data_IF_003368446351
#
_entry.id   IF_003368446351
#
_cell.length_a   1.000
_cell.length_b   1.000
_cell.length_c   1.000
_cell.angle_alpha   90.00
_cell.angle_beta   90.00
_cell.angle_gamma   90.00
#
_symmetry.space_group_name_H-M   'P 1'
#
loop_
_entity.id
_entity.type
_entity.pdbx_description
1 polymer ?
#
# COMPACT_ATOMS: atom_id res chain seq x y z
N UNK A 1 5.96 2.30 -0.84
CA UNK A 1 4.27 1.55 -0.30
C UNK A 1 3.43 2.43 -1.26
N UNK A 2 2.42 3.88 -0.74
CA UNK A 2 1.45 4.62 -1.40
C UNK A 2 2.08 4.79 -2.68
N UNK A 3 3.61 5.92 -2.86
CA UNK A 3 4.03 6.22 -3.97
C UNK A 3 4.12 5.04 -5.08
N UNK A 4 4.01 3.69 -4.83
CA UNK A 4 4.48 2.49 -5.36
C UNK A 4 3.27 1.77 -5.83
N UNK A 5 2.26 1.34 -5.02
CA UNK A 5 1.11 0.98 -5.05
C UNK A 5 0.22 2.10 -6.61
N UNK A 6 0.63 3.18 -6.21
CA UNK A 6 0.02 4.15 -7.11
C UNK A 6 1.10 3.90 -8.40
N UNK A 7 2.23 3.58 -8.49
CA UNK A 7 3.49 3.39 -9.71
C UNK A 7 2.85 1.60 -9.91
N UNK A 8 2.33 0.99 -9.17
CA UNK A 8 1.72 -0.66 -9.73
C UNK A 8 0.63 -0.25 -10.59
N UNK A 9 -0.23 0.72 -10.49
CA UNK A 9 -1.84 1.22 -10.55
C UNK A 9 -1.34 2.14 -12.05
N UNK A 10 -0.28 3.17 -12.23
CA UNK A 10 -0.13 4.34 -12.75
C UNK A 10 1.44 3.58 -13.68
N UNK A 11 1.50 2.69 -14.40
CA UNK A 11 2.52 3.01 -15.47
C UNK A 11 4.00 3.34 -15.19
N UNK A 12 4.53 2.18 -15.28
CA UNK A 12 6.12 1.64 -15.45
C UNK A 12 5.61 1.01 -16.45
N UNK A 13 6.80 1.03 -17.09
CA UNK A 13 7.14 0.48 -18.85
C UNK A 13 6.80 -0.91 -18.68
N UNK A 14 6.99 -2.06 -17.82
CA UNK A 14 6.56 -3.51 -17.12
C UNK A 14 5.11 -3.50 -16.61
N UNK A 15 4.65 -2.38 -16.06
CA UNK A 15 3.38 -2.58 -15.53
C UNK A 15 1.88 -2.67 -16.70
N UNK A 16 2.38 -1.55 -17.62
CA UNK A 16 1.80 -1.59 -18.86
C UNK A 16 1.42 -3.01 -19.63
N UNK A 17 2.72 -4.07 -19.63
CA UNK A 17 2.30 -5.36 -19.88
C UNK A 17 1.74 -6.19 -19.06
N UNK A 18 1.40 -5.73 -17.57
CA UNK A 18 0.77 -6.68 -16.97
C UNK A 18 -1.23 -6.21 -16.87
N UNK A 19 -0.97 -5.00 -16.75
CA UNK A 19 -2.58 -4.38 -16.89
C UNK A 19 -3.09 -5.02 -18.16
N UNK A 20 -2.44 -5.37 -19.48
CA UNK A 20 -3.20 -5.60 -20.79
C UNK A 20 -3.14 -7.49 -20.47
N UNK A 21 -2.36 -8.10 -19.82
CA UNK A 21 -2.86 -9.27 -19.60
C UNK A 21 -3.84 -9.95 -18.81
N UNK A 22 -3.71 -8.78 -17.80
CA UNK A 22 -5.04 -8.98 -16.32
C UNK A 22 -6.37 -8.65 -17.70
N UNK A 23 -6.37 -7.85 -18.34
CA UNK A 23 -7.17 -7.70 -19.26
C UNK A 23 -8.05 -8.54 -20.09
N UNK A 24 -7.09 -9.27 -20.84
CA UNK A 24 -6.96 -10.32 -21.45
C UNK A 24 -7.02 -11.69 -20.92
N UNK A 25 -7.30 -12.06 -19.51
CA UNK A 25 -7.00 -13.26 -18.82
C UNK A 25 -8.66 -14.07 -19.08
N UNK A 26 -8.89 -14.68 -19.19
CA UNK A 26 -10.84 -15.77 -19.84
C UNK A 26 -10.57 -16.64 -18.40
N UNK A 27 -9.73 -17.13 -17.47
CA UNK A 27 -10.02 -17.84 -16.36
C UNK A 27 -9.42 -16.92 -15.12
N UNK A 28 -9.77 -17.50 -13.88
CA UNK A 28 -9.72 -16.86 -12.82
C UNK A 28 -8.15 -17.29 -12.63
N UNK A 29 -7.98 -18.47 -12.76
CA UNK A 29 -6.58 -19.30 -13.00
C UNK A 29 -5.29 -18.39 -13.32
N UNK A 30 -6.15 -17.96 -14.80
CA UNK A 30 -4.36 -17.43 -15.21
C UNK A 30 -4.60 -15.48 -14.91
N UNK A 31 -5.83 -15.33 -14.28
CA UNK A 31 -5.70 -13.80 -13.39
C UNK A 31 -4.97 -13.65 -12.31
N UNK A 32 -4.88 -15.33 -11.72
CA UNK A 32 -3.82 -15.46 -10.37
C UNK A 32 -2.44 -15.90 -11.00
N UNK A 33 -2.30 -16.54 -12.31
CA UNK A 33 -0.68 -16.77 -12.70
C UNK A 33 -0.24 -14.90 -12.86
N UNK A 34 -1.38 -13.92 -13.67
CA UNK A 34 -0.96 -12.84 -14.26
C UNK A 34 -0.03 -12.36 -13.02
N UNK A 35 -1.27 -12.06 -11.73
CA UNK A 35 -0.87 -11.27 -10.81
C UNK A 35 0.28 -11.72 -9.50
N UNK A 36 0.67 -12.95 -10.10
CA UNK A 36 1.97 -13.76 -9.50
C UNK A 36 3.16 -13.52 -9.98
N UNK A 37 3.13 -13.67 -11.10
CA UNK A 37 4.17 -12.89 -12.21
C UNK A 37 4.66 -11.37 -11.73
N UNK A 38 3.20 -10.50 -11.75
CA UNK A 38 3.63 -9.28 -11.33
C UNK A 38 4.44 -9.10 -9.70
N UNK A 39 4.04 -9.97 -8.85
CA UNK A 39 4.27 -10.16 -7.65
C UNK A 39 5.97 -10.50 -7.49
N UNK A 40 6.21 -11.08 -8.50
CA UNK A 40 7.71 -11.67 -8.46
C UNK A 40 8.51 -10.53 -9.04
N UNK A 41 7.99 -10.09 -9.98
CA UNK A 41 8.69 -8.83 -10.69
C UNK A 41 9.11 -7.72 -10.08
N UNK A 42 7.91 -7.53 -9.08
CA UNK A 42 8.17 -6.51 -8.22
C UNK A 42 9.31 -6.82 -6.88
N UNK A 43 9.39 -7.96 -6.71
CA UNK A 43 10.43 -8.21 -5.44
C UNK A 43 11.94 -8.45 -6.33
N UNK A 44 11.78 -8.43 -7.52
CA UNK A 44 13.18 -7.91 -8.13
C UNK A 44 13.92 -6.73 -7.95
N UNK A 45 12.73 -5.61 -7.35
CA UNK A 45 13.06 -4.65 -7.29
C UNK A 45 14.22 -3.78 -5.83
N UNK A 46 14.22 -2.54 -5.74
CA UNK A 46 15.11 -2.28 -4.54
C UNK A 46 14.07 -2.36 -3.42
N UNK A 47 12.87 -2.89 -3.08
CA UNK A 47 12.04 -2.32 -2.53
C UNK A 47 11.93 -3.22 -1.76
N UNK A 48 11.34 -2.85 0.03
CA UNK A 48 11.15 -4.07 0.73
C UNK A 48 10.54 -5.28 0.26
N UNK A 49 11.13 -6.64 -0.03
CA UNK A 49 10.10 -7.80 -0.41
C UNK A 49 9.06 -8.12 0.61
N UNK A 50 9.49 -8.19 1.56
CA UNK A 50 8.55 -8.18 3.30
C UNK A 50 7.47 -7.60 2.24
N UNK A 51 7.23 -5.91 2.50
CA UNK A 51 6.31 -5.38 1.86
C UNK A 51 5.42 -5.60 0.80
N UNK A 52 6.06 -6.06 -0.25
CA UNK A 52 5.68 -5.95 -1.59
C UNK A 52 5.26 -7.33 -1.46
N UNK A 53 5.36 -9.00 -0.44
CA UNK A 53 4.85 -9.96 -0.92
C UNK A 53 3.68 -9.57 0.12
N UNK A 54 3.83 -9.42 1.28
CA UNK A 54 2.59 -8.95 2.60
C UNK A 54 1.30 -8.12 1.68
N UNK A 55 1.55 -6.80 1.00
CA UNK A 55 1.03 -6.20 0.38
C UNK A 55 -0.17 -6.68 -0.82
N UNK A 56 0.74 -7.96 -1.71
CA UNK A 56 0.01 -8.77 -2.53
C UNK A 56 -0.84 -9.40 -2.77
N UNK A 57 -0.20 -10.37 -1.14
CA UNK A 57 -1.43 -11.42 -1.08
C UNK A 57 -2.88 -10.83 -0.05
N UNK A 58 -2.21 -9.73 0.52
CA UNK A 58 -3.75 -8.74 1.09
C UNK A 58 -4.60 -8.52 0.31
N UNK A 59 -4.01 -7.98 -1.10
CA UNK A 59 -4.39 -7.45 -2.09
C UNK A 59 -5.20 -8.87 -2.92
N UNK A 60 -4.71 -9.71 -3.12
CA UNK A 60 -5.05 -11.04 -3.49
C UNK A 60 -6.70 -11.94 -3.05
N UNK A 61 -6.41 -12.01 -1.45
CA UNK A 61 -7.40 -12.27 -0.60
C UNK A 61 -8.54 -11.16 -1.04
N UNK A 62 -7.93 -9.96 -0.76
CA UNK A 62 -9.26 -9.02 -0.56
C UNK A 62 -10.42 -9.33 -2.06
N UNK A 63 -9.78 -8.99 -2.87
CA UNK A 63 -10.17 -9.62 -4.23
C UNK A 63 -10.96 -10.50 -4.87
N UNK A 64 -10.31 -11.89 -4.15
CA UNK A 64 -10.96 -13.19 -4.24
C UNK A 64 -11.77 -13.41 -3.02
N UNK A 65 -11.82 -12.71 -2.08
CA UNK A 65 -12.75 -13.00 -1.01
C UNK A 65 -14.21 -12.80 -1.13
N UNK A 66 -14.49 -11.99 -2.36
CA UNK A 66 -16.14 -11.92 -2.58
C UNK A 66 -17.07 -13.51 -2.75
N UNK A 67 -17.73 -13.15 -2.70
CA UNK A 67 -19.14 -14.33 -3.28
C UNK A 67 -19.24 -14.20 -4.71
N UNK A 68 -18.26 -14.99 -5.19
CA UNK A 68 -18.04 -14.75 -6.86
C UNK A 68 -19.07 -15.86 -7.50
N UNK A 69 -20.16 -16.30 -6.99
CA UNK A 69 -21.60 -16.66 -7.47
C UNK A 69 -22.07 -16.33 -8.81
N UNK A 70 -21.49 -15.78 -9.59
CA UNK A 70 -21.86 -14.87 -10.97
C UNK A 70 -21.72 -16.24 -11.92
N UNK A 71 -22.70 -16.18 -12.56
CA UNK A 71 -22.76 -17.19 -14.34
C UNK A 71 -22.00 -17.17 -14.74
N UNK A 72 -20.75 -15.84 -15.34
CA UNK A 72 -20.03 -15.57 -16.27
C UNK A 72 -18.39 -15.07 -15.58
N UNK A 73 -17.58 -15.57 -16.15
CA UNK A 73 -16.04 -15.41 -15.75
C UNK A 73 -15.99 -13.75 -16.06
N UNK A 74 -17.18 -13.16 -17.03
CA UNK A 74 -17.03 -11.71 -17.23
C UNK A 74 -17.29 -10.92 -16.30
N UNK A 75 -18.40 -11.41 -15.07
CA UNK A 75 -18.92 -10.57 -13.86
C UNK A 75 -18.01 -11.03 -12.90
N UNK A 76 -17.56 -12.22 -12.67
CA UNK A 76 -16.70 -12.43 -11.68
C UNK A 76 -15.23 -11.23 -11.60
N UNK A 77 -14.39 -11.44 -13.18
CA UNK A 77 -13.51 -10.32 -13.12
C UNK A 77 -13.84 -8.90 -13.28
N UNK A 78 -15.00 -8.19 -13.26
CA UNK A 78 -15.67 -7.02 -13.40
C UNK A 78 -15.90 -6.82 -11.71
N UNK A 79 -16.39 -7.18 -10.96
CA UNK A 79 -16.67 -7.40 -9.55
C UNK A 79 -14.86 -7.10 -8.83
N UNK A 80 -14.08 -8.44 -9.25
CA UNK A 80 -12.41 -8.45 -8.54
C UNK A 80 -11.50 -7.19 -9.08
N UNK A 81 -11.72 -6.37 -10.47
CA UNK A 81 -11.30 -5.38 -10.32
C UNK A 81 -12.10 -4.51 -10.06
N UNK A 82 -13.60 -4.25 -9.73
CA UNK A 82 -13.98 -2.88 -8.90
C UNK A 82 -13.56 -3.02 -7.42
N UNK A 83 -13.27 -4.24 -6.78
CA UNK A 83 -12.36 -4.72 -5.65
C UNK A 83 -11.36 -4.22 -5.76
N UNK A 84 -10.47 -4.65 -6.58
CA UNK A 84 -8.93 -3.89 -6.72
C UNK A 84 -8.71 -2.57 -6.86
N UNK A 85 -9.93 -1.65 -7.20
CA UNK A 85 -9.95 -0.09 -7.00
C UNK A 85 -10.71 0.49 -5.68
N UNK A 86 -11.40 -0.37 -5.07
CA UNK A 86 -11.87 0.05 -4.02
C UNK A 86 -10.47 -0.05 -2.69
N UNK A 87 -9.76 -1.70 -2.47
CA UNK A 87 -8.41 -2.01 -2.16
C UNK A 87 -7.72 -0.28 -1.95
N UNK A 88 -7.42 0.07 -3.06
CA UNK A 88 -7.17 0.93 -3.65
C UNK A 88 -7.14 2.59 -3.50
N UNK A 89 -8.15 2.77 -3.23
CA UNK A 89 -8.64 3.88 -2.67
C UNK A 89 -8.77 3.91 -0.98
N UNK A 90 -8.71 2.77 -0.50
CA UNK A 90 -8.47 2.31 1.35
C UNK A 90 -7.27 2.62 1.79
N UNK A 91 -6.18 1.93 0.54
CA UNK A 91 -5.03 1.91 1.13
C UNK A 91 -4.29 3.46 1.14
N UNK A 92 -4.81 4.18 0.34
CA UNK A 92 -4.58 5.89 -0.40
C UNK A 92 -4.65 6.48 0.83
N UNK A 93 -6.17 6.19 1.38
CA UNK A 93 -6.63 7.08 2.57
C UNK A 93 -6.20 6.46 3.96
N UNK A 94 -5.56 5.38 4.04
CA UNK A 94 -5.48 4.64 5.34
C UNK A 94 -4.05 5.39 6.25
N UNK A 95 -2.80 5.97 5.73
CA UNK A 95 -2.21 6.73 6.24
C UNK A 95 -2.58 7.81 6.83
N UNK A 96 -3.96 8.81 5.90
CA UNK A 96 -4.01 10.16 6.84
C UNK A 96 -5.24 9.58 8.20
N UNK A 97 -5.79 8.61 8.01
CA UNK A 97 -6.31 7.63 9.32
C UNK A 97 -5.88 7.65 10.43
N UNK A 98 -4.69 6.53 9.87
CA UNK A 98 -3.66 5.96 11.25
C UNK A 98 -2.63 7.56 11.51
N UNK A 99 -2.70 8.31 11.20
CA UNK A 99 -1.63 9.68 11.26
C UNK A 99 -2.97 10.38 12.59
N UNK A 100 -4.02 10.53 11.73
CA UNK A 100 -5.12 11.44 13.00
C UNK A 100 -5.17 10.83 14.30
N UNK A 101 -5.61 9.66 13.77
CA UNK A 101 -5.45 8.57 15.48
C UNK A 101 -4.18 8.67 16.32
N UNK A 102 -3.17 8.88 15.56
CA UNK A 102 -2.21 8.71 16.22
C UNK A 102 -1.40 9.69 16.97
N UNK A 103 -2.14 10.73 16.23
CA UNK A 103 -1.74 12.46 16.72
C UNK A 103 -2.14 12.68 18.24
N UNK A 104 -3.63 11.57 18.62
CA UNK A 104 -3.88 11.63 19.78
C UNK A 104 -2.62 11.59 21.40
N UNK A 105 -1.87 10.48 20.82
CA UNK A 105 -1.01 10.16 21.47
C UNK A 105 0.37 10.56 21.64
N UNK A 106 0.27 11.68 21.22
CA UNK A 106 1.47 13.22 21.28
C UNK A 106 0.89 14.02 22.09
N UNK A 107 1.39 13.94 23.12
CA UNK A 107 0.95 14.91 24.52
C UNK A 107 1.37 16.20 24.36
N UNK A 108 1.07 17.13 24.96
CA UNK A 108 2.05 18.74 25.14
C UNK A 108 3.08 18.66 25.86
N UNK A 109 4.29 19.20 25.77
CA UNK A 109 5.55 19.25 26.22
C UNK A 109 6.23 17.81 26.25
N UNK A 110 6.01 16.47 25.48
CA UNK A 110 6.29 15.29 25.29
C UNK A 110 7.71 15.53 24.90
N UNK A 111 8.67 14.73 24.56
CA UNK A 111 9.87 14.09 24.19
C UNK A 111 9.54 12.60 23.42
N UNK A 112 9.66 12.86 21.98
CA UNK A 112 9.57 11.54 21.05
C UNK A 112 11.20 11.26 20.45
N UNK A 113 11.42 10.20 20.91
CA UNK A 113 12.45 9.50 20.00
C UNK A 113 11.62 8.97 18.85
N UNK A 114 12.56 8.73 17.33
CA UNK A 114 11.67 8.23 16.32
C UNK A 114 13.18 7.72 16.07
N UNK A 115 12.94 6.28 14.89
CA UNK A 115 13.94 5.57 14.59
C UNK A 115 14.09 5.63 12.87
N UNK A 116 14.50 6.32 12.18
CA UNK A 116 14.57 6.30 10.29
C UNK A 116 13.67 7.38 10.45
N UNK A 117 13.12 7.44 8.95
CA UNK A 117 12.17 7.54 8.54
C UNK A 117 10.91 7.28 8.35
N UNK A 118 9.47 7.39 8.83
CA UNK A 118 8.92 6.95 8.62
C UNK A 118 7.55 7.85 8.35
N UNK A 119 7.11 7.70 7.08
CA UNK A 119 5.64 8.52 6.67
C UNK A 119 4.39 8.61 7.69
N UNK A 120 4.18 7.87 8.15
CA UNK A 120 3.06 7.84 9.12
C UNK A 120 3.46 8.64 10.23
N UNK A 121 3.99 8.49 10.80
CA UNK A 121 4.92 9.46 12.29
C UNK A 121 4.97 10.48 11.94
N UNK A 122 5.89 10.95 10.77
CA UNK A 122 6.15 12.57 10.10
C UNK A 122 4.63 12.76 9.87
N UNK A 123 3.42 12.22 9.47
CA UNK A 123 2.13 12.96 9.22
C UNK A 123 1.52 13.18 10.57
N UNK A 124 1.74 11.98 11.70
CA UNK A 124 0.96 12.06 12.47
C UNK A 124 1.40 13.48 13.67
N UNK A 125 2.93 13.70 13.99
CA UNK A 125 3.71 14.99 14.36
C UNK A 125 2.75 16.04 13.82
N UNK A 126 3.01 15.85 12.21
CA UNK A 126 2.23 17.32 11.39
C UNK A 126 0.84 17.20 11.99
N UNK A 127 -0.04 16.59 12.47
CA UNK A 127 -1.20 16.32 12.94
C UNK A 127 -1.14 16.97 14.06
N UNK A 128 -0.32 16.68 14.88
CA UNK A 128 -0.50 16.93 16.57
C UNK A 128 0.20 18.63 16.27
N UNK A 129 1.23 18.93 15.41
CA UNK A 129 1.46 20.33 15.35
C UNK A 129 0.10 21.55 14.99
N UNK A 130 -0.03 20.84 13.82
CA UNK A 130 -1.37 21.42 13.28
C UNK A 130 -2.68 21.48 14.24
N UNK A 131 -3.07 20.88 15.72
CA UNK A 131 -3.47 21.16 16.88
C UNK A 131 -2.93 21.81 18.03
N UNK A 132 -1.69 22.42 17.63
CA UNK A 132 -0.98 24.03 18.61
C UNK A 132 -0.47 22.65 19.83
N UNK A 133 -0.06 21.25 19.47
CA UNK A 133 0.67 20.55 20.42
C UNK A 133 2.43 20.72 20.45
N UNK A 134 2.75 21.25 21.26
CA UNK A 134 4.38 21.50 21.26
C UNK A 134 4.94 20.40 22.01
N UNK A 135 6.40 19.84 21.25
CA UNK A 135 6.67 18.63 21.11
C UNK A 135 8.57 18.71 21.00
N UNK A 136 9.11 17.89 21.42
CA UNK A 136 10.60 17.68 21.16
C UNK A 136 10.80 16.53 20.28
N UNK A 137 11.47 16.08 19.25
CA UNK A 137 11.66 14.86 18.57
C UNK A 137 13.21 15.04 18.26
N UNK A 138 13.78 13.62 18.77
CA UNK A 138 15.14 13.18 18.34
C UNK A 138 15.21 11.74 17.34
N UNK A 139 15.45 12.33 16.41
CA UNK A 139 15.69 11.30 15.41
C UNK A 139 17.03 10.54 15.21
N UNK A 140 17.20 9.16 15.08
CA UNK A 140 18.36 8.18 15.21
C UNK A 140 18.79 8.64 13.77
N UNK A 141 19.96 8.98 13.64
CA UNK A 141 20.65 8.61 11.84
C UNK A 141 20.21 7.63 11.26
N UNK A 142 20.43 6.26 11.74
CA UNK A 142 19.81 4.71 10.98
C UNK A 142 20.76 4.82 10.01
N UNK A 143 21.80 4.36 10.57
CA UNK A 143 23.37 3.86 9.83
C UNK A 143 22.09 2.32 9.17
N UNK A 144 22.68 2.18 8.02
CA UNK A 144 23.79 2.17 6.82
C UNK A 144 23.08 3.31 5.89
N UNK A 145 21.56 3.33 6.15
CA UNK A 145 21.03 4.09 5.04
C UNK A 145 20.30 5.59 4.98
N UNK A 146 21.08 5.87 6.07
CA UNK A 146 21.02 7.43 6.55
C UNK A 146 20.04 8.22 7.16
N UNK A 147 19.18 7.29 6.65
CA UNK A 147 17.46 7.46 6.64
C UNK A 147 16.67 8.41 7.51
N UNK A 148 17.06 8.79 8.53
CA UNK A 148 16.96 9.81 9.58
C UNK A 148 16.54 11.38 9.51
#
# INVERSE_FOLDING_TARGET
MQKQFLSFLKVTPGSAKINSNVERSETVQELRYCLQNAVDAMRSTDNPVTAIASGSELFLRFITLATLDTPSFAECKGIMLHRGKVFYEKLVAARGKVAKVAAHFITDGSKILTHSKSRVVLQAMKEAAASNKIFEVYVTTSSPDDSG
#
